data_IF_186368356490
#
_entry.id   IF_186368356490
#
_cell.length_a   1.000
_cell.length_b   1.000
_cell.length_c   1.000
_cell.angle_alpha   90.00
_cell.angle_beta   90.00
_cell.angle_gamma   90.00
#
_symmetry.space_group_name_H-M   'P 1'
#
loop_
_entity.id
_entity.type
_entity.pdbx_description
1 polymer ?
#
# COMPACT_ATOMS: atom_id res chain seq x y z
N UNK A 1 13.77 -16.95 -23.79
CA UNK A 1 12.52 -16.69 -22.65
C UNK A 1 11.35 -15.59 -22.86
N UNK A 2 10.10 -16.01 -22.64
CA UNK A 2 8.84 -15.38 -23.17
C UNK A 2 8.69 -14.81 -21.76
N UNK A 3 8.65 -13.37 -21.97
CA UNK A 3 8.10 -12.36 -21.03
C UNK A 3 6.65 -11.60 -21.57
N UNK A 4 5.64 -12.21 -20.33
CA UNK A 4 4.41 -11.83 -20.12
C UNK A 4 4.56 -10.45 -19.02
N UNK A 5 3.28 -9.77 -19.70
CA UNK A 5 3.41 -8.63 -19.17
C UNK A 5 2.21 -8.55 -18.46
N UNK A 6 1.88 -8.50 -16.79
CA UNK A 6 0.24 -8.87 -16.65
C UNK A 6 0.42 -7.59 -16.09
N UNK A 7 -1.40 -7.23 -16.32
CA UNK A 7 -2.16 -6.19 -16.37
C UNK A 7 -3.18 -5.99 -15.68
N UNK A 8 -3.83 -5.42 -14.16
CA UNK A 8 -2.82 -4.25 -14.36
C UNK A 8 -1.97 -4.12 -13.44
N UNK A 9 -1.31 -2.95 -14.08
CA UNK A 9 0.38 -2.95 -13.48
C UNK A 9 0.94 -1.35 -13.27
N UNK A 10 1.54 -1.32 -12.15
CA UNK A 10 2.31 0.11 -11.67
C UNK A 10 1.00 1.10 -11.25
N UNK A 11 1.09 2.34 -11.16
CA UNK A 11 0.08 3.68 -10.62
C UNK A 11 -1.38 3.12 -10.25
N UNK A 12 -1.95 2.85 -9.61
CA UNK A 12 -3.09 3.12 -9.03
C UNK A 12 -3.88 4.47 -9.19
N UNK A 13 -5.10 4.47 -9.22
CA UNK A 13 -5.69 5.94 -8.80
C UNK A 13 -5.17 6.52 -7.96
N UNK A 14 -5.23 6.09 -6.60
CA UNK A 14 -4.91 6.58 -5.19
C UNK A 14 -3.74 7.06 -5.45
N UNK A 15 -2.63 6.41 -6.00
CA UNK A 15 -1.37 6.57 -6.44
C UNK A 15 -1.11 8.24 -7.08
N UNK A 16 -2.17 8.06 -8.38
CA UNK A 16 -2.04 9.09 -9.13
C UNK A 16 -2.39 10.36 -8.51
N UNK A 17 -3.50 10.11 -7.81
CA UNK A 17 -4.37 11.49 -7.25
C UNK A 17 -3.15 12.09 -6.36
N UNK A 18 -2.32 11.09 -5.48
CA UNK A 18 -1.52 11.79 -4.43
C UNK A 18 -0.65 12.56 -4.96
N UNK A 19 0.20 12.25 -6.07
CA UNK A 19 0.95 12.58 -6.23
C UNK A 19 0.86 13.66 -7.51
N UNK A 20 -0.52 14.08 -7.51
CA UNK A 20 -1.31 15.11 -8.79
C UNK A 20 -0.84 16.28 -7.22
N UNK A 21 -1.88 15.74 -6.20
CA UNK A 21 -1.54 16.94 -5.06
C UNK A 21 -0.69 17.37 -4.75
N UNK A 22 0.55 16.63 -4.83
CA UNK A 22 1.69 17.10 -4.58
C UNK A 22 2.46 17.94 -5.63
N UNK A 23 2.02 17.43 -6.57
CA UNK A 23 2.81 18.29 -8.01
C UNK A 23 2.53 19.13 -8.18
N UNK A 24 0.87 19.72 -8.01
CA UNK A 24 -0.08 20.87 -8.34
C UNK A 24 0.38 21.62 -7.46
N UNK A 25 0.07 21.06 -6.26
CA UNK A 25 1.13 22.10 -5.10
C UNK A 25 2.69 22.67 -5.28
N UNK A 26 4.02 22.00 -5.72
CA UNK A 26 5.18 22.84 -6.18
C UNK A 26 5.29 23.57 -7.25
N UNK A 27 4.08 23.51 -8.11
CA UNK A 27 3.85 24.42 -9.65
C UNK A 27 3.13 26.07 -8.47
N UNK A 28 2.19 26.29 -7.97
CA UNK A 28 1.70 26.92 -7.65
C UNK A 28 1.98 27.78 -6.64
N UNK A 29 2.63 29.20 -6.90
CA UNK A 29 3.33 29.73 -6.58
C UNK A 29 2.46 30.37 -5.05
N UNK A 30 1.14 30.49 -5.29
CA UNK A 30 -0.03 31.08 -4.11
C UNK A 30 0.51 30.01 -2.67
N UNK A 31 0.90 29.06 -2.93
CA UNK A 31 1.30 27.62 -1.97
C UNK A 31 2.51 28.67 -1.05
N UNK A 32 2.34 28.01 0.36
CA UNK A 32 3.79 28.61 1.01
C UNK A 32 4.32 27.76 1.48
N UNK A 33 5.45 28.20 1.52
CA UNK A 33 6.77 27.38 1.50
C UNK A 33 7.38 27.17 2.77
N UNK A 34 8.19 26.48 3.41
CA UNK A 34 8.80 25.26 2.13
C UNK A 34 7.35 23.91 1.87
N UNK A 35 7.03 23.04 1.15
CA UNK A 35 6.66 22.56 1.46
C UNK A 35 7.09 20.83 1.10
N UNK A 36 6.45 20.18 2.89
CA UNK A 36 6.47 18.97 3.36
C UNK A 36 5.65 18.03 2.90
N UNK A 37 6.07 16.73 2.64
CA UNK A 37 5.06 15.56 2.96
C UNK A 37 5.42 15.20 3.79
N UNK A 38 4.63 14.64 4.68
CA UNK A 38 4.09 13.99 6.41
C UNK A 38 4.49 12.42 6.03
N UNK A 39 5.65 11.94 6.18
CA UNK A 39 5.71 10.88 5.59
C UNK A 39 6.15 10.15 4.02
N UNK A 40 6.25 9.06 3.75
CA UNK A 40 6.54 9.32 2.34
C UNK A 40 5.26 9.11 1.53
N UNK A 41 4.85 10.05 0.59
CA UNK A 41 3.54 10.15 -0.19
C UNK A 41 2.99 8.78 -0.65
N UNK A 42 3.64 7.89 -1.04
CA UNK A 42 3.07 6.74 -1.22
C UNK A 42 4.97 6.24 -0.83
N UNK A 43 4.65 4.14 -1.10
CA UNK A 43 5.72 3.51 -0.48
C UNK A 43 6.52 3.35 -1.65
N UNK A 44 7.55 4.53 -1.97
CA UNK A 44 8.30 4.03 -3.53
C UNK A 44 8.90 5.41 -3.33
N UNK A 45 10.58 4.54 -3.18
CA UNK A 45 11.38 5.78 -3.36
C UNK A 45 11.64 6.63 -4.19
N UNK A 46 11.31 6.07 -5.54
CA UNK A 46 11.71 6.69 -6.89
C UNK A 46 10.23 8.20 -6.84
N UNK A 47 9.07 7.44 -6.16
CA UNK A 47 8.07 8.52 -5.85
C UNK A 47 8.38 9.59 -5.15
N UNK A 48 9.43 9.46 -3.84
CA UNK A 48 10.02 10.21 -3.39
C UNK A 48 11.10 11.21 -3.78
N UNK A 49 12.23 10.57 -4.70
CA UNK A 49 12.92 11.22 -5.12
C UNK A 49 12.17 12.28 -6.36
N UNK A 50 11.27 12.02 -7.24
CA UNK A 50 10.25 12.37 -8.10
C UNK A 50 10.33 14.10 -7.30
N UNK A 51 9.32 13.53 -6.05
CA UNK A 51 9.09 15.10 -5.30
C UNK A 51 10.18 15.92 -5.03
N UNK A 52 11.01 14.98 -4.63
CA UNK A 52 12.51 16.11 -4.03
C UNK A 52 12.65 16.88 -5.28
N UNK A 53 12.91 16.52 -6.33
CA UNK A 53 13.34 17.24 -7.70
C UNK A 53 12.08 18.25 -7.94
N UNK A 54 11.27 18.51 -7.33
CA UNK A 54 9.92 19.49 -7.28
C UNK A 54 10.41 20.31 -6.18
N UNK A 55 11.31 20.44 -5.18
CA UNK A 55 11.67 21.07 -4.05
C UNK A 55 10.42 20.97 -2.55
N UNK A 56 9.54 19.79 -3.35
CA UNK A 56 9.16 18.92 -1.49
C UNK A 56 9.84 18.06 -1.03
N UNK A 57 10.14 18.62 0.30
CA UNK A 57 10.45 17.94 1.58
C UNK A 57 9.94 16.44 1.66
N UNK A 58 10.38 15.37 2.04
CA UNK A 58 9.41 14.20 3.04
C UNK A 58 10.15 14.15 4.48
N UNK A 59 9.64 14.23 5.01
CA UNK A 59 9.59 14.10 6.40
C UNK A 59 9.20 12.72 6.85
N UNK A 60 9.95 11.13 7.12
CA UNK A 60 10.02 10.63 7.37
C UNK A 60 9.77 9.77 8.61
N UNK A 61 9.38 9.09 9.48
CA UNK A 61 9.00 8.87 10.04
C UNK A 61 7.86 7.83 11.23
N UNK A 62 8.01 6.90 11.90
CA UNK A 62 7.27 6.22 12.50
C UNK A 62 5.78 6.88 13.86
N UNK A 63 5.92 8.30 13.99
CA UNK A 63 5.05 9.01 14.81
C UNK A 63 5.27 10.62 14.29
N UNK A 64 4.26 10.61 13.59
CA UNK A 64 3.29 11.98 12.66
C UNK A 64 3.14 12.65 13.54
N UNK A 65 2.69 12.63 14.60
CA UNK A 65 2.59 13.94 15.51
C UNK A 65 3.88 14.64 16.05
N UNK A 66 5.08 13.78 16.48
CA UNK A 66 6.45 14.33 16.59
C UNK A 66 7.27 15.01 15.08
N UNK A 67 6.78 14.39 14.26
CA UNK A 67 7.46 14.54 12.92
C UNK A 67 6.84 16.40 12.50
N UNK A 68 5.42 16.35 13.20
CA UNK A 68 5.21 17.72 12.64
C UNK A 68 5.75 18.83 13.15
N UNK A 69 6.48 18.46 14.38
CA UNK A 69 7.40 19.33 15.30
C UNK A 69 8.75 19.94 14.72
N UNK A 70 9.16 19.09 13.67
CA UNK A 70 10.09 19.10 12.79
C UNK A 70 9.75 20.06 11.43
N UNK A 71 8.55 20.19 11.13
CA UNK A 71 8.06 20.85 10.11
C UNK A 71 8.47 22.67 10.28
N UNK A 72 8.76 23.66 9.35
CA UNK A 72 9.20 24.56 9.68
C UNK A 72 8.19 25.80 9.77
N UNK A 73 7.76 26.43 10.70
CA UNK A 73 6.48 27.82 10.38
C UNK A 73 6.57 27.52 9.33
N UNK A 74 4.92 28.35 9.55
CA UNK A 74 4.47 28.53 7.96
C UNK A 74 4.12 28.03 6.88
N UNK A 75 5.04 26.14 6.58
CA UNK A 75 5.41 25.56 5.40
C UNK A 75 3.84 25.19 5.35
N UNK A 76 3.77 24.49 4.18
CA UNK A 76 2.42 23.34 3.54
C UNK A 76 3.05 22.08 3.79
N UNK A 77 1.59 21.26 4.71
CA UNK A 77 1.66 20.48 5.01
C UNK A 77 1.28 18.91 4.39
N UNK A 78 1.71 18.42 3.04
CA UNK A 78 1.09 17.29 2.50
C UNK A 78 0.70 15.81 3.55
N UNK A 79 -0.68 15.72 3.67
CA UNK A 79 -0.84 14.23 4.49
C UNK A 79 -0.93 13.24 3.26
N UNK A 80 -0.15 12.08 3.31
CA UNK A 80 0.69 10.84 2.66
C UNK A 80 -1.34 10.21 1.91
N UNK A 81 -1.43 9.51 1.09
CA UNK A 81 -2.29 8.64 0.40
C UNK A 81 -2.30 7.89 1.61
N UNK A 82 -1.79 7.20 2.61
CA UNK A 82 -2.12 6.38 3.77
C UNK A 82 -3.26 7.03 4.25
N UNK A 83 -3.26 8.36 4.79
CA UNK A 83 -4.17 8.88 5.92
C UNK A 83 -2.93 8.92 6.84
N UNK A 84 -3.93 9.79 7.36
CA UNK A 84 -3.20 10.14 9.02
C UNK A 84 -4.70 9.97 9.63
N UNK A 85 -4.51 9.84 11.56
CA UNK A 85 -5.32 9.50 12.30
C UNK A 85 -5.81 11.78 12.28
N UNK A 86 -7.12 12.20 13.13
CA UNK A 86 -7.25 13.12 13.17
C UNK A 86 -6.69 14.07 14.13
N UNK A 87 -6.02 13.36 15.27
CA UNK A 87 -4.86 14.27 16.08
C UNK A 87 -3.84 14.67 14.90
N UNK A 88 -3.59 13.88 14.36
CA UNK A 88 -2.14 14.91 13.40
C UNK A 88 -3.48 16.11 12.27
N UNK A 89 -4.30 15.77 12.07
CA UNK A 89 -4.80 16.71 11.08
C UNK A 89 -5.20 18.12 11.99
N UNK A 90 -5.58 17.78 13.74
CA UNK A 90 -5.57 18.61 14.15
C UNK A 90 -4.51 19.81 14.72
N UNK A 91 -3.49 18.90 14.96
CA UNK A 91 -2.09 19.33 15.21
C UNK A 91 -1.41 20.41 13.97
N UNK A 92 -1.53 19.56 13.50
CA UNK A 92 -1.31 20.37 11.98
C UNK A 92 -2.01 21.90 11.79
N UNK A 93 -3.51 21.89 12.21
CA UNK A 93 -4.10 23.17 11.77
C UNK A 93 -3.65 24.15 13.02
N UNK A 94 -3.52 23.49 14.42
CA UNK A 94 -3.00 24.52 15.50
C UNK A 94 -1.74 25.04 15.07
N UNK A 95 -0.55 24.19 14.33
CA UNK A 95 0.71 24.97 14.50
C UNK A 95 0.22 26.13 12.85
N UNK A 96 -0.79 26.03 12.48
CA UNK A 96 -1.24 27.08 11.34
C UNK A 96 -0.46 26.52 10.41
N UNK A 97 -0.08 25.37 9.99
CA UNK A 97 0.29 24.75 8.36
C UNK A 97 -0.59 25.37 7.65
N UNK A 98 -0.44 24.96 6.71
CA UNK A 98 -1.44 24.98 4.88
C UNK A 98 -1.66 23.54 5.12
N UNK A 99 -2.37 23.10 5.20
CA UNK A 99 -2.81 21.59 4.77
C UNK A 99 -3.16 21.03 3.34
N UNK A 100 -2.51 20.01 2.60
CA UNK A 100 -3.45 19.68 1.74
C UNK A 100 -3.39 18.26 1.98
N UNK A 101 -4.76 17.83 1.80
CA UNK A 101 -4.81 16.33 1.98
C UNK A 101 -4.57 15.32 0.98
N UNK A 102 -3.21 14.36 0.86
CA UNK A 102 -3.87 13.59 -0.71
C UNK A 102 -4.03 11.84 -0.59
N UNK A 103 -4.78 11.94 0.84
CA UNK A 103 -5.56 10.42 1.14
C UNK A 103 -5.96 10.17 0.11
N UNK A 104 -6.07 8.63 -0.37
CA UNK A 104 -7.01 8.07 -1.38
C UNK A 104 -7.82 7.85 -0.70
N UNK A 105 -9.20 8.06 -1.83
CA UNK A 105 -10.51 8.11 -1.44
C UNK A 105 -11.24 6.96 -1.25
N UNK A 106 -10.02 5.78 -1.01
CA UNK A 106 -11.09 4.22 -0.33
C UNK A 106 -10.18 4.09 1.20
N UNK A 107 -8.82 4.69 1.41
CA UNK A 107 -8.51 5.03 3.16
C UNK A 107 -9.61 5.94 3.55
N UNK A 108 -9.74 7.09 2.90
CA UNK A 108 -10.98 8.33 3.27
C UNK A 108 -12.44 7.78 3.84
N UNK A 109 -12.41 6.33 2.91
CA UNK A 109 -14.36 5.39 2.83
C UNK A 109 -13.93 4.95 4.42
N UNK A 110 -12.24 4.21 4.63
CA UNK A 110 -12.36 3.10 5.86
C UNK A 110 -12.39 3.91 7.05
N UNK A 111 -11.78 5.21 7.16
CA UNK A 111 -11.57 6.24 8.15
C UNK A 111 -13.21 6.85 8.50
N UNK A 112 -14.10 6.96 7.87
CA UNK A 112 -15.39 7.56 7.97
C UNK A 112 -16.31 6.12 8.26
N UNK A 113 -16.16 5.44 7.54
CA UNK A 113 -16.79 3.98 8.46
C UNK A 113 -16.03 3.71 9.55
N UNK A 114 -14.81 3.99 10.27
CA UNK A 114 -14.80 3.40 11.58
C UNK A 114 -15.14 4.26 12.48
N UNK A 115 -15.08 5.73 12.15
CA UNK A 115 -15.60 6.64 12.73
C UNK A 115 -17.18 6.86 12.99
N UNK A 116 -18.20 6.50 11.74
CA UNK A 116 -19.30 5.93 12.16
C UNK A 116 -20.01 4.70 12.91
N UNK A 117 -19.06 3.80 12.89
CA UNK A 117 -19.44 2.46 13.56
C UNK A 117 -18.99 2.87 15.04
N UNK A 118 -18.13 3.48 15.34
CA UNK A 118 -17.92 3.49 16.79
C UNK A 118 -18.78 4.59 17.42
N UNK A 119 -19.39 5.72 16.52
CA UNK A 119 -20.10 6.46 16.73
C UNK A 119 -21.66 5.64 17.43
N UNK A 120 -21.74 4.69 16.48
CA UNK A 120 -22.98 3.99 16.72
C UNK A 120 -22.76 2.86 18.02
N UNK A 121 -21.62 2.65 18.68
CA UNK A 121 -21.46 1.91 19.84
C UNK A 121 -20.75 0.64 19.16
N UNK A 122 -20.15 0.30 18.23
CA UNK A 122 -19.54 -0.94 17.76
C UNK A 122 -18.47 -0.67 18.43
N UNK A 123 -17.76 -1.69 18.51
CA UNK A 123 -16.00 -2.08 18.52
C UNK A 123 -15.85 -2.62 17.40
N UNK A 124 -14.62 -2.24 16.61
CA UNK A 124 -13.71 -2.46 15.56
C UNK A 124 -12.70 -3.81 15.84
N UNK A 125 -12.53 -4.57 15.08
CA UNK A 125 -11.92 -5.53 14.60
C UNK A 125 -11.15 -5.15 13.74
N UNK A 126 -9.75 -4.48 13.18
CA UNK A 126 -9.18 -3.79 12.25
C UNK A 126 -8.11 -5.06 11.76
N UNK A 127 -8.31 -5.63 10.54
CA UNK A 127 -7.78 -6.35 10.11
C UNK A 127 -6.39 -5.47 9.40
N UNK A 128 -4.91 -5.56 9.88
CA UNK A 128 -3.81 -5.09 8.91
C UNK A 128 -2.87 -4.96 9.55
N UNK A 129 -1.31 -5.04 8.37
CA UNK A 129 -0.08 -4.34 8.79
C UNK A 129 0.22 -4.15 10.28
N UNK A 130 0.80 -4.20 11.25
CA UNK A 130 1.49 -2.99 12.34
C UNK A 130 2.75 -2.49 12.15
N UNK A 131 2.13 -1.40 12.48
CA UNK A 131 3.11 -0.39 12.36
C UNK A 131 2.87 0.33 10.76
N UNK A 132 1.91 -0.34 9.68
CA UNK A 132 1.63 0.46 8.79
C UNK A 132 1.32 1.64 9.02
N UNK A 133 1.11 2.94 8.39
CA UNK A 133 0.50 3.78 8.65
C UNK A 133 -0.92 4.03 8.40
N UNK A 134 -1.37 3.32 7.50
CA UNK A 134 -2.63 3.31 7.04
C UNK A 134 -3.81 2.28 8.31
N UNK A 135 -3.65 1.45 8.78
CA UNK A 135 -4.16 1.31 10.48
C UNK A 135 -3.74 2.31 11.22
N UNK A 136 -3.14 2.98 11.43
CA UNK A 136 -2.68 3.52 12.64
C UNK A 136 -3.55 5.07 12.45
N UNK A 137 -3.76 5.34 11.13
CA UNK A 137 -4.86 6.57 10.73
C UNK A 137 -6.25 6.24 11.26
N UNK A 138 -6.44 4.90 10.73
CA UNK A 138 -7.76 4.43 11.15
C UNK A 138 -8.31 4.10 12.04
N UNK A 139 -7.39 3.73 12.79
CA UNK A 139 -7.78 3.54 14.24
C UNK A 139 -7.76 4.87 15.38
N UNK A 140 -7.07 5.65 14.77
CA UNK A 140 -6.67 6.95 15.47
C UNK A 140 -8.13 7.73 15.24
N UNK A 141 -9.52 7.51 14.47
CA UNK A 141 -10.68 7.65 13.93
C UNK A 141 -11.20 7.41 15.74
N UNK A 142 -10.76 6.73 16.44
CA UNK A 142 -11.62 6.08 17.24
C UNK A 142 -11.04 6.22 18.69
N UNK A 143 -12.04 6.43 19.62
CA UNK A 143 -11.28 6.79 20.93
C UNK A 143 -10.62 5.40 21.70
N UNK A 144 -9.57 5.03 22.44
CA UNK A 144 -8.17 4.64 22.89
C UNK A 144 -9.44 3.08 23.51
N UNK A 145 -8.84 2.08 22.93
CA UNK A 145 -9.97 0.50 23.42
C UNK A 145 -10.76 0.67 22.70
N UNK A 146 -11.28 0.86 21.49
CA UNK A 146 -12.58 1.08 20.82
C UNK A 146 -12.00 0.38 19.48
N UNK A 147 -11.12 -0.10 19.22
CA UNK A 147 -10.23 -0.39 18.18
C UNK A 147 -9.27 -1.83 18.72
N UNK A 148 -9.42 -3.09 17.80
CA UNK A 148 -8.76 -4.11 18.02
C UNK A 148 -7.73 -4.54 16.82
N UNK A 149 -6.44 -4.43 16.80
CA UNK A 149 -5.81 -4.98 15.56
C UNK A 149 -5.36 -6.27 15.43
N UNK A 150 -6.07 -6.70 14.61
CA UNK A 150 -5.82 -7.89 14.27
C UNK A 150 -5.08 -8.35 12.95
N UNK A 151 -3.01 -9.08 12.98
CA UNK A 151 -2.76 -9.42 11.93
C UNK A 151 -2.63 -10.74 11.01
N UNK A 152 -3.10 -11.87 11.71
CA UNK A 152 -2.89 -13.15 11.45
C UNK A 152 -3.66 -13.89 12.19
N UNK A 153 -4.03 -15.03 11.24
CA UNK A 153 -4.94 -16.26 11.58
C UNK A 153 -4.11 -16.64 13.34
N UNK A 154 -3.75 -16.41 13.31
CA UNK A 154 -3.39 -16.94 14.79
C UNK A 154 -3.82 -15.77 16.33
N UNK A 155 -3.43 -14.40 15.68
CA UNK A 155 -4.69 -13.77 16.74
C UNK A 155 -5.64 -13.51 16.41
N UNK A 156 -6.17 -13.84 15.28
CA UNK A 156 -7.41 -13.98 15.05
C UNK A 156 -8.57 -15.20 15.94
N UNK A 157 -7.71 -16.23 16.32
CA UNK A 157 -8.23 -17.58 17.29
C UNK A 157 -8.25 -16.96 18.67
N UNK A 158 -6.96 -16.12 18.80
CA UNK A 158 -7.04 -15.72 20.77
C UNK A 158 -7.39 -14.36 21.07
N UNK A 159 -7.66 -13.24 19.60
CA UNK A 159 -7.69 -11.99 20.42
C UNK A 159 -9.37 -11.82 21.01
N UNK A 160 -9.65 -11.37 22.34
CA UNK A 160 -10.60 -10.91 22.48
C UNK A 160 -11.46 -10.25 22.27
N UNK A 161 -12.63 -10.32 21.77
CA UNK A 161 -14.13 -9.98 21.27
C UNK A 161 -14.74 -9.87 22.35
N UNK A 162 -14.63 -8.20 22.44
CA UNK A 162 -15.70 -8.13 23.36
C UNK A 162 -17.48 -8.12 22.90
N UNK A 163 -18.27 -8.19 24.14
CA UNK A 163 -19.54 -8.22 23.87
C UNK A 163 -20.01 -6.82 23.05
N UNK A 164 -21.25 -7.08 22.77
CA UNK A 164 -22.32 -5.61 22.17
C UNK A 164 -21.52 -5.91 20.58
N UNK A 165 -22.24 -4.70 20.07
CA UNK A 165 -21.87 -4.51 18.58
C UNK A 165 -20.52 -4.80 17.84
N UNK A 166 -20.26 -5.41 17.10
CA UNK A 166 -18.90 -5.62 16.42
C UNK A 166 -18.81 -5.36 15.24
N UNK A 167 -17.86 -4.83 14.60
CA UNK A 167 -17.53 -4.59 12.73
C UNK A 167 -15.94 -4.96 12.82
N UNK A 168 -16.07 -5.46 11.89
CA UNK A 168 -14.89 -6.05 11.54
C UNK A 168 -14.70 -5.53 9.90
N UNK A 169 -13.44 -4.69 10.15
CA UNK A 169 -13.01 -3.94 9.11
C UNK A 169 -11.50 -4.70 8.66
N UNK A 170 -10.79 -3.85 7.45
CA UNK A 170 -9.64 -4.38 6.61
C UNK A 170 -8.65 -3.39 6.26
N UNK A 171 -7.70 -3.17 6.30
CA UNK A 171 -6.48 -2.46 5.40
C UNK A 171 -6.75 -2.46 4.27
N UNK A 172 -6.79 -1.80 3.44
CA UNK A 172 -7.20 -1.54 1.65
C UNK A 172 -6.32 -2.58 0.70
N UNK A 173 -5.04 -2.66 1.37
CA UNK A 173 -3.77 -3.56 0.67
C UNK A 173 -3.15 -4.66 0.78
N UNK A 174 -4.08 -5.48 1.80
CA UNK A 174 -4.17 -7.04 1.90
C UNK A 174 -4.35 -7.92 1.16
N UNK A 175 -3.86 -9.19 1.26
CA UNK A 175 -4.30 -10.63 0.37
C UNK A 175 -5.72 -10.58 0.54
N UNK A 176 -6.32 -10.89 -0.34
CA UNK A 176 -7.51 -11.44 -0.87
C UNK A 176 -7.95 -12.49 0.24
N UNK A 177 -7.25 -13.78 -0.26
CA UNK A 177 -7.27 -14.87 0.49
C UNK A 177 -6.98 -14.86 1.97
N UNK A 178 -5.69 -14.10 2.23
CA UNK A 178 -4.89 -14.40 3.70
C UNK A 178 -6.48 -13.71 4.92
N UNK A 179 -6.64 -12.80 3.80
CA UNK A 179 -7.82 -11.63 4.55
C UNK A 179 -9.12 -12.63 5.14
N UNK A 180 -9.63 -13.40 4.18
CA UNK A 180 -11.04 -13.90 4.28
C UNK A 180 -10.62 -15.16 4.97
N UNK A 181 -9.53 -15.79 5.05
CA UNK A 181 -9.31 -16.88 6.13
C UNK A 181 -9.58 -16.26 7.72
N UNK A 182 -8.94 -14.61 7.78
CA UNK A 182 -9.22 -14.31 9.20
C UNK A 182 -10.45 -13.73 9.32
N UNK A 183 -10.98 -13.25 8.22
CA UNK A 183 -12.52 -12.94 8.38
C UNK A 183 -13.48 -14.33 8.63
N UNK A 184 -12.90 -15.09 8.23
CA UNK A 184 -13.91 -16.43 8.47
C UNK A 184 -13.81 -17.29 9.88
N UNK A 185 -12.57 -16.74 10.60
CA UNK A 185 -12.08 -17.04 12.02
C UNK A 185 -13.15 -16.44 12.91
N UNK A 186 -13.15 -15.13 12.60
CA UNK A 186 -13.24 -13.78 13.43
C UNK A 186 -15.03 -14.20 13.31
N UNK A 187 -15.36 -14.39 12.32
CA UNK A 187 -16.98 -14.63 11.97
C UNK A 187 -17.37 -16.03 12.74
N UNK A 188 -16.82 -16.81 12.81
CA UNK A 188 -16.92 -18.25 13.16
C UNK A 188 -17.45 -17.85 14.95
N UNK A 189 -16.25 -17.13 15.23
CA UNK A 189 -16.35 -16.53 16.94
C UNK A 189 -17.69 -15.74 17.29
N UNK A 190 -18.00 -14.74 16.35
CA UNK A 190 -18.68 -13.79 16.73
C UNK A 190 -19.41 -13.52 14.74
N UNK A 191 -20.87 -14.73 14.99
CA UNK A 191 -21.34 -14.55 13.91
C UNK A 191 -22.61 -13.31 13.68
N UNK A 192 -22.39 -12.51 14.76
CA UNK A 192 -23.44 -11.21 14.87
C UNK A 192 -22.73 -10.20 14.06
N UNK A 193 -20.88 -10.54 13.57
CA UNK A 193 -20.40 -9.25 13.63
C UNK A 193 -20.77 -8.90 12.18
N UNK A 194 -20.43 -7.35 11.80
CA UNK A 194 -20.23 -6.77 10.45
C UNK A 194 -19.11 -6.93 9.95
N UNK A 195 -19.40 -7.24 8.42
CA UNK A 195 -18.29 -7.49 7.94
C UNK A 195 -17.85 -6.34 6.76
N UNK A 196 -16.88 -5.94 6.86
CA UNK A 196 -16.35 -4.64 6.03
C UNK A 196 -15.36 -5.11 5.39
N UNK A 197 -14.80 -5.35 4.24
CA UNK A 197 -14.02 -5.85 3.55
C UNK A 197 -13.27 -4.68 2.57
N UNK A 198 -12.69 -3.52 3.02
CA UNK A 198 -12.43 -2.60 2.52
C UNK A 198 -11.03 -2.72 1.94
N UNK A 199 -10.48 -3.88 1.49
CA UNK A 199 -9.40 -4.43 0.38
C UNK A 199 -10.10 -3.73 -1.24
N UNK A 200 -9.22 -2.56 -1.49
CA UNK A 200 -9.38 -1.88 -2.40
C UNK A 200 -9.56 -2.67 -4.10
N UNK A 201 -10.27 -2.22 -4.96
CA UNK A 201 -10.41 -2.78 -6.12
C UNK A 201 -8.75 -2.88 -6.99
N UNK A 202 -8.08 -1.72 -6.81
CA UNK A 202 -7.00 -1.61 -7.71
C UNK A 202 -5.71 -3.07 -7.30
N UNK A 203 -5.92 -3.04 -5.56
CA UNK A 203 -5.64 -4.39 -5.01
C UNK A 203 -6.15 -5.48 -5.45
N UNK A 204 -7.44 -5.62 -5.40
CA UNK A 204 -7.99 -7.11 -5.89
C UNK A 204 -7.63 -7.32 -7.27
N UNK A 205 -7.73 -6.35 -7.94
CA UNK A 205 -7.40 -6.78 -9.85
C UNK A 205 -6.15 -7.22 -10.02
N UNK A 206 -5.44 -6.69 -9.10
CA UNK A 206 -3.79 -6.95 -9.29
C UNK A 206 -3.19 -8.32 -9.04
N UNK A 207 -4.12 -8.41 -7.59
CA UNK A 207 -3.50 -9.95 -7.24
C UNK A 207 -4.58 -11.44 -8.02
N UNK A 208 -5.42 -10.66 -8.64
CA UNK A 208 -6.26 -11.76 -9.27
C UNK A 208 -5.25 -11.96 -10.75
N UNK A 209 -4.86 -11.22 -11.50
CA UNK A 209 -4.26 -11.36 -12.26
C UNK A 209 -3.07 -11.59 -12.46
N UNK A 210 -2.06 -10.98 -11.39
CA UNK A 210 -0.85 -11.75 -10.60
C UNK A 210 -1.16 -13.39 -10.73
N UNK A 211 -1.82 -14.22 -9.89
CA UNK A 211 -2.47 -15.80 -9.73
C UNK A 211 -2.55 -16.63 -10.65
N UNK A 212 -3.48 -15.79 -11.54
CA UNK A 212 -4.09 -16.32 -13.16
C UNK A 212 -2.82 -16.46 -14.23
N UNK A 213 -2.20 -15.31 -13.97
CA UNK A 213 -0.50 -15.75 -14.91
C UNK A 213 -0.23 -16.56 -14.29
N UNK A 214 0.28 -16.68 -12.66
CA UNK A 214 1.38 -17.88 -12.49
C UNK A 214 0.77 -19.07 -13.00
N UNK A 215 -0.31 -19.83 -13.04
CA UNK A 215 -0.69 -21.14 -13.67
C UNK A 215 -0.01 -20.97 -14.39
N UNK A 216 0.83 -20.26 -15.66
CA UNK A 216 1.40 -20.22 -17.40
C UNK A 216 2.33 -20.10 -17.04
N UNK A 217 3.51 -19.94 -16.55
CA UNK A 217 5.05 -19.00 -16.38
C UNK A 217 5.35 -20.13 -15.02
N UNK A 218 6.68 -20.09 -15.26
CA UNK A 218 7.50 -20.41 -14.55
C UNK A 218 8.45 -19.80 -13.60
N UNK A 219 8.35 -18.39 -13.62
CA UNK A 219 8.52 -17.21 -12.37
C UNK A 219 7.85 -16.08 -12.69
N UNK A 220 7.70 -15.48 -11.87
CA UNK A 220 6.90 -14.63 -11.70
C UNK A 220 7.83 -13.16 -11.40
N UNK A 221 8.14 -11.92 -11.34
CA UNK A 221 8.78 -10.81 -10.81
C UNK A 221 8.05 -9.83 -10.70
N UNK A 222 7.80 -9.59 -9.71
CA UNK A 222 7.02 -8.06 -8.77
C UNK A 222 8.19 -7.37 -8.91
N UNK A 223 7.61 -6.50 -9.19
CA UNK A 223 8.27 -5.02 -9.48
C UNK A 223 8.11 -3.71 -7.97
N UNK A 224 8.61 -3.54 -7.35
CA UNK A 224 8.08 -2.70 -5.97
C UNK A 224 8.94 -2.39 -5.13
N UNK A 225 8.90 -1.51 -4.17
CA UNK A 225 9.37 -0.86 -2.97
C UNK A 225 9.14 -2.05 -1.79
N UNK A 226 10.41 -2.28 -1.22
CA UNK A 226 10.43 -3.32 -0.23
C UNK A 226 9.50 -2.79 1.16
N UNK A 227 9.08 -1.54 1.34
CA UNK A 227 8.22 -0.98 2.50
C UNK A 227 6.66 -1.19 1.82
N UNK A 228 6.84 -1.45 0.45
CA UNK A 228 5.14 -1.30 -0.38
C UNK A 228 4.44 -2.80 0.32
N UNK A 229 3.43 -2.56 1.26
CA UNK A 229 2.61 -3.99 1.41
C UNK A 229 1.79 -4.30 -0.26
N UNK A 230 1.17 -3.51 -0.67
CA UNK A 230 0.75 -4.09 -1.80
C UNK A 230 1.55 -4.29 -2.49
N UNK A 231 3.21 -4.23 -3.09
CA UNK A 231 4.10 -5.08 -3.67
C UNK A 231 4.62 -6.48 -3.05
N UNK A 232 5.02 -6.31 -1.88
CA UNK A 232 4.76 -8.11 -0.79
C UNK A 232 3.58 -8.80 -0.86
N UNK A 233 2.28 -8.22 -0.74
CA UNK A 233 1.08 -9.30 -1.20
C UNK A 233 1.42 -10.03 -2.60
N UNK A 234 1.59 -9.22 -3.45
CA UNK A 234 1.62 -10.18 -4.43
C UNK A 234 2.56 -11.20 -4.99
N UNK A 235 3.59 -10.67 -4.40
CA UNK A 235 4.55 -11.93 -3.69
C UNK A 235 4.03 -13.10 -2.87
N UNK A 236 3.19 -12.86 -2.03
CA UNK A 236 2.74 -14.01 -0.93
C UNK A 236 1.50 -14.79 -2.07
N UNK A 237 0.95 -14.32 -2.47
CA UNK A 237 -0.26 -14.59 -3.18
C UNK A 237 0.32 -15.19 -4.67
N UNK A 238 1.24 -15.34 -5.55
CA UNK A 238 1.76 -15.58 -6.33
C UNK A 238 2.35 -17.00 -5.99
N UNK A 239 3.23 -16.57 -5.03
CA UNK A 239 3.68 -17.96 -4.50
C UNK A 239 2.71 -18.95 -3.61
N UNK A 240 1.83 -18.43 -2.88
CA UNK A 240 0.71 -19.38 -1.88
C UNK A 240 -0.09 -19.66 -3.01
N UNK A 241 -0.81 -19.30 -3.70
CA UNK A 241 -2.21 -18.91 -4.00
C UNK A 241 -1.76 -19.78 -5.83
N UNK A 242 -0.84 -18.97 -6.44
CA UNK A 242 -0.73 -19.46 -7.51
C UNK A 242 0.49 -20.25 -8.04
N UNK A 243 1.44 -20.84 -6.86
CA UNK A 243 1.69 -22.03 -6.71
C UNK A 243 3.32 -21.72 -7.69
N UNK A 244 3.75 -20.62 -7.92
CA UNK A 244 4.59 -19.78 -8.69
C UNK A 244 5.94 -19.47 -8.17
N UNK A 245 7.53 -19.91 -7.81
CA UNK A 245 8.49 -19.40 -7.61
C UNK A 245 8.21 -17.27 -7.94
N UNK A 246 8.35 -16.24 -7.02
CA UNK A 246 8.07 -15.00 -7.38
C UNK A 246 9.13 -14.22 -6.96
N UNK A 247 9.34 -13.03 -7.37
CA UNK A 247 10.49 -12.72 -6.93
C UNK A 247 10.30 -11.17 -6.67
N UNK A 248 10.53 -10.06 -5.65
CA UNK A 248 10.62 -8.66 -5.77
C UNK A 248 11.74 -8.15 -6.10
N UNK A 249 11.44 -7.37 -6.94
CA UNK A 249 12.74 -6.18 -7.12
C UNK A 249 12.52 -4.57 -7.43
N UNK A 250 13.25 -3.92 -6.77
CA UNK A 250 12.73 -2.47 -6.77
C UNK A 250 13.35 -1.86 -8.49
N UNK A 251 14.60 -2.58 -9.26
CA UNK A 251 15.12 -2.05 -10.35
C UNK A 251 15.24 -3.28 -11.26
N UNK A 252 15.93 -3.22 -12.37
CA UNK A 252 16.05 -4.50 -13.41
C UNK A 252 17.97 -4.70 -12.93
N UNK A 253 18.29 -3.49 -11.88
CA UNK A 253 19.83 -4.23 -11.48
C UNK A 253 19.61 -5.27 -10.10
N UNK A 254 18.38 -5.23 -9.60
CA UNK A 254 18.25 -6.39 -8.63
C UNK A 254 17.52 -7.83 -9.22
N UNK A 255 17.52 -7.69 -10.66
CA UNK A 255 17.39 -9.14 -11.30
C UNK A 255 18.69 -10.00 -11.18
N UNK A 256 18.48 -11.22 -10.69
CA UNK A 256 19.49 -12.48 -10.25
C UNK A 256 19.49 -13.48 -11.81
N UNK A 257 19.97 -13.54 -12.12
CA UNK A 257 19.88 -15.02 -13.80
C UNK A 257 19.82 -15.94 -13.11
N UNK A 258 20.41 -16.60 -11.90
CA UNK A 258 20.01 -17.70 -11.65
C UNK A 258 18.48 -18.19 -11.28
N UNK A 259 17.65 -17.13 -11.21
CA UNK A 259 16.89 -17.52 -10.62
C UNK A 259 15.58 -17.64 -12.29
N UNK A 260 16.43 -17.64 -13.20
CA UNK A 260 15.81 -17.84 -14.63
C UNK A 260 16.57 -19.04 -15.74
N UNK A 261 17.12 -20.11 -14.66
CA UNK A 261 17.81 -21.05 -15.54
C UNK A 261 17.25 -22.03 -16.52
N UNK A 262 16.16 -22.20 -16.22
CA UNK A 262 15.44 -23.06 -16.52
C UNK A 262 13.87 -22.71 -16.88
N UNK A 263 14.18 -21.18 -17.03
CA UNK A 263 12.69 -20.59 -16.95
C UNK A 263 12.67 -20.08 -18.82
N UNK A 264 11.25 -20.51 -19.27
CA UNK A 264 10.78 -20.89 -20.56
C UNK A 264 9.87 -19.59 -20.73
N UNK A 265 9.47 -19.00 -20.12
CA UNK A 265 8.10 -18.17 -19.59
C UNK A 265 7.71 -17.17 -17.95
N UNK A 266 8.37 -16.13 -18.38
CA UNK A 266 8.38 -15.35 -17.21
C UNK A 266 7.52 -13.56 -17.02
N UNK A 267 6.73 -14.16 -16.25
CA UNK A 267 5.66 -12.97 -16.19
C UNK A 267 6.13 -11.78 -15.15
N UNK A 268 5.63 -10.65 -15.55
CA UNK A 268 6.47 -9.41 -14.87
C UNK A 268 5.45 -8.73 -14.51
N UNK A 269 4.77 -8.24 -12.94
CA UNK A 269 3.68 -6.89 -12.60
C UNK A 269 4.52 -5.97 -11.88
N UNK A 270 4.09 -4.93 -11.17
CA UNK A 270 4.29 -4.27 -10.62
C UNK A 270 3.44 -3.65 -9.30
N UNK A 271 3.91 -3.71 -8.26
CA UNK A 271 3.18 -2.87 -6.93
C UNK A 271 2.38 -1.92 -7.51
N UNK A 272 1.05 -1.03 -6.94
CA UNK A 272 0.69 0.18 -7.13
C UNK A 272 0.87 1.68 -6.78
N UNK A 273 2.14 1.39 -6.09
CA UNK A 273 2.85 2.51 -6.16
C UNK A 273 4.32 2.54 -6.66
N UNK A 274 4.47 1.32 -7.61
CA UNK A 274 5.52 1.38 -8.49
C UNK A 274 5.68 2.71 -9.94
N UNK A 275 6.40 3.43 -10.35
CA UNK A 275 6.36 3.81 -11.81
C UNK A 275 6.71 3.07 -13.28
N UNK A 276 5.79 3.73 -13.70
CA UNK A 276 5.58 2.94 -15.00
C UNK A 276 7.08 2.65 -16.02
N UNK A 277 7.92 3.76 -15.49
CA UNK A 277 9.72 3.75 -15.80
C UNK A 277 10.18 2.57 -15.26
N UNK A 278 10.29 2.55 -14.42
CA UNK A 278 10.90 1.35 -13.38
C UNK A 278 10.88 -0.03 -13.74
N UNK A 279 9.04 -0.58 -14.48
CA UNK A 279 8.35 -1.60 -14.91
C UNK A 279 8.67 -1.66 -16.25
N UNK A 280 9.09 -0.60 -17.15
CA UNK A 280 9.62 -1.06 -18.42
C UNK A 280 10.67 -1.03 -18.22
N UNK A 281 12.02 -1.16 -17.48
CA UNK A 281 13.47 -0.72 -17.42
C UNK A 281 13.84 -2.77 -17.21
N UNK A 282 12.49 -3.10 -16.04
CA UNK A 282 12.73 -4.72 -15.60
C UNK A 282 12.46 -5.51 -16.76
N UNK A 283 11.27 -5.26 -17.24
CA UNK A 283 11.11 -6.20 -18.56
C UNK A 283 11.99 -6.01 -19.64
N UNK A 284 12.53 -4.45 -20.00
CA UNK A 284 13.47 -4.26 -21.19
C UNK A 284 15.05 -5.66 -20.78
N UNK A 285 14.96 -5.16 -19.65
CA UNK A 285 16.62 -6.50 -19.19
C UNK A 285 16.08 -7.82 -19.28
N UNK A 286 15.00 -8.57 -18.81
CA UNK A 286 14.43 -9.20 -19.15
C UNK A 286 14.28 -10.34 -20.68
N UNK A 287 13.74 -9.24 -21.23
CA UNK A 287 14.02 -9.43 -22.87
C UNK A 287 15.07 -8.85 -23.83
N UNK A 288 15.82 -8.63 -22.88
CA UNK A 288 17.27 -8.47 -23.50
C UNK A 288 18.17 -9.72 -23.60
N UNK A 289 17.73 -10.48 -22.46
CA UNK A 289 18.55 -11.75 -21.92
C UNK A 289 18.10 -13.08 -23.02
N UNK A 290 17.02 -12.85 -23.65
CA UNK A 290 16.36 -14.02 -24.91
C UNK A 290 17.06 -13.73 -25.52
N UNK A 291 18.07 -12.50 -26.18
CA UNK A 291 19.04 -12.28 -27.40
C UNK A 291 20.09 -13.20 -27.15
N UNK A 292 20.76 -12.69 -26.02
CA UNK A 292 22.05 -12.87 -25.90
C UNK A 292 22.08 -14.73 -26.01
N UNK A 293 21.09 -15.50 -25.71
CA UNK A 293 20.91 -17.22 -25.91
C UNK A 293 21.00 -17.78 -27.20
N UNK A 294 21.12 -17.03 -28.21
CA UNK A 294 20.93 -17.20 -29.74
C UNK A 294 22.66 -17.18 -30.43
N UNK A 295 23.21 -18.06 -30.17
CA UNK A 295 24.42 -18.18 -31.22
C UNK A 295 24.56 -18.10 -32.76
N UNK A 296 25.31 -16.84 -32.83
CA UNK A 296 25.24 -17.27 -34.24
C UNK A 296 25.31 -18.38 -35.03
N UNK A 297 24.69 -18.91 -35.86
CA UNK A 297 24.71 -20.40 -36.65
C UNK A 297 25.42 -20.24 -38.06
#
# INVERSE_FOLDING_TARGET
>A
MDVLKITPRGYCYGVVDALTVAKRAARDESIPRPIVVLGQIVHNRYAVEELDRHGILTLDGPDRLRLLDEVPDGATVILTAHGVSPAVRERAREKGFHVLDATCPDVTKTHVLVRERVAQGYHIVYIGTPGHPEPQGAMGEAPAGRVTLVSSLAQANTVDLPEGPLAIMTQTTLSQWDTADIIAVLTARRPDAEVHNEICLATQLRQEAAVKAASGVDVVVVVGDPRSNNSNRLVEVVEKVGGTPAYRVETADDLRPEWFTDARRVAVTAGSSTPSQITRAVIGRLESWNVATVPDA
#
